data_IF_292428285361
#
_entry.id   IF_292428285361
#
_cell.length_a   1.000
_cell.length_b   1.000
_cell.length_c   1.000
_cell.angle_alpha   90.00
_cell.angle_beta   90.00
_cell.angle_gamma   90.00
#
_symmetry.space_group_name_H-M   'P 1'
#
loop_
_entity.id
_entity.type
_entity.pdbx_description
1 polymer ?
#
# COMPACT_ATOMS: atom_id res chain seq x y z
N UNK A 1 6.59 10.61 13.04
CA UNK A 1 4.66 10.53 12.77
C UNK A 1 4.64 10.74 11.78
N UNK A 2 4.21 9.89 10.41
CA UNK A 2 3.89 10.94 9.09
C UNK A 2 2.76 11.21 9.55
N UNK A 3 2.37 12.32 8.97
CA UNK A 3 1.46 13.23 8.92
C UNK A 3 0.25 12.46 8.38
N UNK A 4 -0.04 11.35 7.99
CA UNK A 4 -1.16 10.32 7.39
C UNK A 4 -1.24 8.73 7.99
N UNK A 5 -2.15 8.45 7.89
CA UNK A 5 -3.03 6.98 8.62
C UNK A 5 -2.99 6.78 6.89
N UNK A 6 -2.66 4.77 7.21
CA UNK A 6 -2.62 4.36 6.16
C UNK A 6 -3.66 3.05 6.61
N UNK A 7 -4.93 2.67 5.81
CA UNK A 7 -5.66 1.77 5.66
C UNK A 7 -5.77 0.58 4.71
N UNK A 8 -5.79 -0.47 4.78
CA UNK A 8 -6.15 -1.11 3.20
C UNK A 8 -7.78 -1.92 3.38
N UNK A 9 -8.30 -1.55 2.11
CA UNK A 9 -9.43 -1.36 1.91
C UNK A 9 -9.63 -2.80 1.79
N UNK A 10 -9.34 -3.50 1.23
CA UNK A 10 -9.30 -4.85 0.65
C UNK A 10 -7.84 -5.64 0.21
N UNK A 11 -7.89 -6.79 -0.25
CA UNK A 11 -6.92 -7.64 -0.18
C UNK A 11 -7.08 -8.97 -1.38
N UNK A 12 -6.41 -8.86 -2.29
CA UNK A 12 -6.26 -10.01 -3.73
C UNK A 12 -5.25 -10.40 -3.40
N UNK A 13 -5.37 -12.46 -3.32
CA UNK A 13 -4.69 -12.88 -3.64
C UNK A 13 -4.46 -13.71 -4.97
N UNK A 14 -4.77 -12.72 -6.27
CA UNK A 14 -5.50 -13.07 -7.64
C UNK A 14 -4.13 -13.50 -8.26
N UNK A 15 -3.54 -14.05 -9.54
CA UNK A 15 -2.34 -13.89 -9.90
C UNK A 15 -1.37 -13.06 -10.05
N UNK A 16 -1.62 -11.28 -9.13
CA UNK A 16 -0.75 -10.56 -8.97
C UNK A 16 -1.42 -10.38 -7.14
N UNK A 17 -0.90 -10.85 -6.23
CA UNK A 17 -1.04 -10.28 -5.36
C UNK A 17 -1.48 -8.97 -5.18
N UNK A 18 -2.66 -8.09 -4.57
CA UNK A 18 -2.85 -6.56 -5.04
C UNK A 18 -3.90 -6.24 -3.45
N UNK A 19 -2.98 -5.24 -3.07
CA UNK A 19 -4.15 -4.33 -1.87
C UNK A 19 -3.83 -2.95 -2.22
N UNK A 20 -5.20 -2.59 -2.28
CA UNK A 20 -6.13 -1.42 -2.22
C UNK A 20 -6.07 -0.47 -0.81
N UNK A 21 -4.79 0.41 -1.00
CA UNK A 21 -5.01 1.58 0.38
C UNK A 21 -5.36 2.38 0.34
N UNK A 22 -5.86 2.92 1.21
CA UNK A 22 -6.31 4.41 1.55
C UNK A 22 -5.39 5.40 2.01
N UNK A 23 -4.57 6.49 1.86
CA UNK A 23 -3.80 6.89 2.73
C UNK A 23 -5.03 8.14 3.12
N UNK A 24 -5.16 8.68 4.84
CA UNK A 24 -6.01 9.65 4.74
C UNK A 24 -4.89 10.40 5.84
N UNK A 25 -4.24 12.04 4.90
CA UNK A 25 -3.62 13.31 5.73
C UNK A 25 -4.40 13.64 6.89
N UNK A 26 -3.88 14.23 7.86
CA UNK A 26 -4.87 15.03 9.06
C UNK A 26 -5.24 16.02 8.52
N UNK A 27 -4.62 16.14 7.67
CA UNK A 27 -5.96 17.94 7.46
C UNK A 27 -6.60 16.85 6.12
N UNK A 28 -7.54 15.91 6.20
CA UNK A 28 -8.63 15.35 5.55
C UNK A 28 -8.31 14.93 4.65
N UNK A 29 -6.78 15.27 3.53
CA UNK A 29 -6.94 15.10 2.27
C UNK A 29 -6.89 13.22 2.19
N UNK A 30 -7.51 12.75 1.16
CA UNK A 30 -7.50 10.78 1.04
C UNK A 30 -6.45 10.91 -0.16
N UNK A 31 -6.22 9.95 -0.15
CA UNK A 31 -5.43 9.37 -1.11
C UNK A 31 -5.60 7.98 -1.62
N UNK A 32 -6.27 7.29 -2.77
CA UNK A 32 -6.06 5.71 -2.77
C UNK A 32 -5.27 5.09 -3.98
N UNK A 33 -4.88 4.00 -3.81
CA UNK A 33 -3.75 3.38 -4.91
C UNK A 33 -4.11 1.87 -4.14
N UNK A 34 -3.61 0.97 -5.46
CA UNK A 34 -2.85 0.09 -5.14
C UNK A 34 -1.53 -0.42 -4.72
N UNK A 35 -1.39 -0.97 -4.21
CA UNK A 35 0.06 -2.06 -4.10
C UNK A 35 0.06 -3.18 -4.04
N UNK A 36 0.89 -3.97 -5.26
CA UNK A 36 0.73 -5.54 -6.38
C UNK A 36 1.77 -5.85 -5.80
N UNK A 37 2.45 -7.09 -5.65
CA UNK A 37 3.62 -7.74 -5.53
C UNK A 37 4.01 -8.46 -7.19
N UNK A 38 4.54 -7.65 -7.49
CA UNK A 38 5.41 -7.43 -8.77
C UNK A 38 6.78 -8.36 -9.30
N UNK A 39 7.41 -8.99 -10.16
CA UNK A 39 8.78 -9.74 -10.07
C UNK A 39 9.79 -9.28 -9.47
N UNK A 40 10.21 -7.69 -9.09
CA UNK A 40 10.78 -6.87 -8.72
C UNK A 40 10.49 -7.16 -7.15
N UNK A 41 9.62 -7.01 -6.52
CA UNK A 41 9.07 -6.83 -5.75
C UNK A 41 7.82 -5.96 -5.43
N UNK A 42 7.33 -6.02 -4.12
CA UNK A 42 5.79 -4.84 -3.59
C UNK A 42 6.17 -3.51 -4.68
N UNK A 43 5.25 -2.99 -5.35
CA UNK A 43 5.13 -1.44 -5.65
C UNK A 43 4.10 -0.62 -5.66
N UNK A 44 3.90 0.29 -6.00
CA UNK A 44 3.01 0.90 -6.11
C UNK A 44 2.75 1.82 -7.97
N UNK A 45 2.09 1.35 -8.68
CA UNK A 45 1.40 1.69 -9.99
C UNK A 45 1.04 3.25 -10.86
N UNK A 46 0.80 3.41 -9.54
CA UNK A 46 -0.19 4.55 -9.79
C UNK A 46 1.03 5.61 -9.90
N UNK A 47 1.39 6.67 -11.30
CA UNK A 47 1.91 7.78 -11.10
C UNK A 47 1.82 9.12 -10.31
N UNK A 48 0.65 9.25 -10.44
CA UNK A 48 0.07 10.60 -9.93
C UNK A 48 -0.13 10.44 -8.38
N UNK A 49 0.38 10.38 -7.61
CA UNK A 49 0.20 10.02 -6.23
C UNK A 49 0.88 11.29 -5.22
N UNK A 50 -0.22 12.00 -5.01
CA UNK A 50 0.02 13.67 -4.10
C UNK A 50 0.08 12.37 -2.68
N UNK A 51 0.95 11.83 -2.65
CA UNK A 51 1.53 11.51 -1.05
C UNK A 51 3.30 11.62 -0.63
N UNK A 52 3.87 11.82 0.00
CA UNK A 52 5.13 11.80 0.66
C UNK A 52 5.66 10.13 0.15
N UNK A 53 7.35 10.01 -0.12
CA UNK A 53 7.67 9.41 -0.05
C UNK A 53 7.75 8.21 0.97
N UNK A 54 7.69 8.77 1.95
CA UNK A 54 7.76 8.29 3.18
C UNK A 54 6.42 7.04 3.38
N UNK A 55 5.12 7.94 3.18
CA UNK A 55 3.99 7.39 3.29
C UNK A 55 3.83 6.57 1.80
N UNK A 56 4.28 6.52 0.72
CA UNK A 56 4.83 5.64 -0.31
C UNK A 56 5.21 3.93 -0.26
N UNK A 57 6.48 4.47 0.90
CA UNK A 57 7.39 3.19 1.70
C UNK A 57 6.54 2.65 2.80
N UNK A 58 5.90 3.04 3.67
CA UNK A 58 5.59 2.86 5.25
C UNK A 58 4.13 1.84 4.27
N UNK A 59 3.34 2.27 3.10
CA UNK A 59 2.10 1.15 2.45
C UNK A 59 2.99 0.09 1.35
N UNK A 60 4.22 0.05 1.23
CA UNK A 60 4.81 -1.06 0.65
C UNK A 60 5.09 -2.47 1.44
N UNK A 61 5.83 -1.11 2.51
CA UNK A 61 6.06 -2.52 4.02
C UNK A 61 4.97 -2.89 4.48
N UNK A 62 3.99 -2.33 4.78
CA UNK A 62 2.29 -2.64 5.32
C UNK A 62 1.87 -3.73 4.74
N UNK A 63 1.95 -3.76 2.99
CA UNK A 63 1.51 -4.46 2.15
C UNK A 63 2.75 -5.87 2.43
N UNK A 64 3.86 -5.88 2.03
CA UNK A 64 4.87 -7.01 2.55
C UNK A 64 4.03 -7.50 3.99
N UNK A 65 4.03 -7.04 5.02
CA UNK A 65 3.78 -7.67 6.09
C UNK A 65 2.62 -8.09 6.29
N UNK A 66 1.56 -7.88 5.96
CA UNK A 66 0.19 -8.37 5.37
C UNK A 66 0.18 -9.23 4.97
N UNK A 67 1.20 -9.47 3.59
CA UNK A 67 1.06 -10.50 2.39
C UNK A 67 1.68 -11.93 3.09
N UNK A 68 2.73 -11.57 4.30
CA UNK A 68 3.03 -12.91 5.29
C UNK A 68 2.69 -13.03 6.02
N UNK A 69 1.74 -12.74 6.78
CA UNK A 69 0.53 -13.15 7.76
C UNK A 69 -0.81 -13.45 6.63
N UNK A 70 -1.45 -12.74 6.33
CA UNK A 70 -2.23 -13.53 5.32
C UNK A 70 -2.08 -14.87 4.20
N UNK A 71 -1.00 -14.67 3.35
CA UNK A 71 -0.90 -15.52 2.18
C UNK A 71 0.42 -16.58 2.70
N UNK A 72 1.24 -15.78 3.75
CA UNK A 72 2.80 -16.32 4.16
C UNK A 72 3.71 -16.15 3.23
N UNK A 73 3.40 -15.14 2.51
CA UNK A 73 4.63 -14.42 1.03
C UNK A 73 4.96 -13.47 1.92
N UNK A 74 6.74 -14.49 2.47
CA UNK A 74 7.86 -13.73 3.24
C UNK A 74 8.72 -13.14 2.23
#
# INVERSE_FOLDING_TARGET
MSSWTLEVESAEYGLIPTMNVTAVSKCGRVERFAVSLWPAGWRILQRDLNIPASVRREAIQLAKQLAGHWWGLT
#
